data_IF_777735535892
#
_entry.id   IF_777735535892
#
_cell.length_a   1.000
_cell.length_b   1.000
_cell.length_c   1.000
_cell.angle_alpha   90.00
_cell.angle_beta   90.00
_cell.angle_gamma   90.00
#
_symmetry.space_group_name_H-M   'P 1'
#
loop_
_entity.id
_entity.type
_entity.pdbx_description
1 polymer ?
#
# COMPACT_ATOMS: atom_id res chain seq x y z
N UNK A 1 -32.06 -34.02 76.18
CA UNK A 1 -31.56 -35.42 75.37
C UNK A 1 -30.04 -35.11 74.73
N UNK A 2 -29.17 -34.87 75.16
CA UNK A 2 -28.79 -36.70 74.24
C UNK A 2 -28.46 -36.74 72.99
N UNK A 3 -27.39 -36.56 72.06
CA UNK A 3 -26.79 -37.50 72.07
C UNK A 3 -27.11 -38.69 70.54
N UNK A 4 -26.30 -39.07 69.83
CA UNK A 4 -26.35 -40.23 68.71
C UNK A 4 -26.89 -39.21 67.14
N UNK A 5 -26.43 -39.68 65.97
CA UNK A 5 -25.13 -40.03 65.68
C UNK A 5 -25.65 -41.91 64.75
N UNK A 6 -24.82 -42.42 64.08
CA UNK A 6 -24.60 -43.11 63.44
C UNK A 6 -25.66 -43.32 62.06
N UNK A 7 -25.56 -43.47 60.95
CA UNK A 7 -24.45 -44.35 59.75
C UNK A 7 -25.51 -45.56 59.96
N UNK A 8 -25.72 -46.33 58.48
CA UNK A 8 -25.45 -47.68 58.06
C UNK A 8 -25.75 -47.70 56.73
N UNK A 9 -25.49 -48.44 55.73
CA UNK A 9 -26.00 -49.42 54.87
C UNK A 9 -27.74 -49.06 53.92
N UNK A 10 -27.42 -48.99 52.85
CA UNK A 10 -27.02 -49.87 51.58
C UNK A 10 -27.29 -51.32 51.34
N UNK A 11 -28.24 -51.77 50.94
CA UNK A 11 -28.34 -52.87 49.84
C UNK A 11 -29.08 -52.99 48.20
N UNK A 12 -28.68 -53.81 47.75
CA UNK A 12 -28.88 -53.80 46.43
C UNK A 12 -29.56 -54.92 45.67
N UNK A 13 -30.76 -54.64 44.90
CA UNK A 13 -31.15 -55.90 43.70
C UNK A 13 -32.01 -54.97 42.78
N UNK A 14 -31.95 -55.35 41.46
CA UNK A 14 -31.57 -55.97 40.05
C UNK A 14 -32.62 -56.61 40.19
N UNK A 15 -33.88 -56.44 38.48
CA UNK A 15 -32.98 -56.51 37.75
C UNK A 15 -34.52 -55.69 37.09
N UNK A 16 -34.03 -55.45 35.37
CA UNK A 16 -34.91 -55.32 33.97
C UNK A 16 -35.83 -54.07 33.69
N UNK A 17 -35.63 -53.76 32.18
CA UNK A 17 -34.85 -53.83 31.39
C UNK A 17 -35.19 -52.68 30.01
N UNK A 18 -33.79 -52.34 29.64
CA UNK A 18 -33.43 -51.51 28.63
C UNK A 18 -32.03 -51.36 27.92
N UNK A 19 -32.21 -51.81 26.37
CA UNK A 19 -31.37 -51.86 25.72
C UNK A 19 -30.91 -50.27 25.20
N UNK A 20 -29.57 -50.00 24.90
CA UNK A 20 -29.21 -49.25 24.04
C UNK A 20 -27.22 -49.35 24.85
N UNK A 21 -26.58 -49.79 24.35
CA UNK A 21 -24.98 -49.73 24.15
C UNK A 21 -24.57 -49.29 23.20
N UNK A 22 -23.54 -48.42 22.50
CA UNK A 22 -22.37 -47.96 23.31
C UNK A 22 -22.10 -46.82 22.49
N UNK A 23 -20.76 -45.90 23.09
CA UNK A 23 -19.64 -45.76 22.46
C UNK A 23 -20.14 -44.32 21.53
N UNK A 24 -20.43 -42.92 22.50
CA UNK A 24 -19.91 -41.76 21.59
C UNK A 24 -18.43 -41.23 21.60
N UNK A 25 -18.16 -41.06 20.62
CA UNK A 25 -16.22 -40.56 20.67
C UNK A 25 -16.25 -39.19 20.53
N UNK A 26 -14.96 -38.95 21.30
CA UNK A 26 -14.78 -37.78 21.72
C UNK A 26 -14.32 -37.80 20.15
N UNK A 27 -14.81 -36.41 19.51
CA UNK A 27 -14.69 -35.57 18.62
C UNK A 27 -13.58 -34.41 18.86
N UNK A 28 -11.99 -34.68 18.95
CA UNK A 28 -11.22 -33.93 18.85
C UNK A 28 -11.29 -32.63 17.60
N UNK A 29 -11.97 -31.83 17.81
CA UNK A 29 -12.18 -30.60 16.76
C UNK A 29 -10.98 -29.70 16.22
N UNK A 30 -10.34 -30.67 15.66
CA UNK A 30 -9.52 -30.20 14.47
C UNK A 30 -9.87 -29.05 13.79
N UNK A 31 -10.58 -27.88 14.25
CA UNK A 31 -11.25 -26.84 13.78
C UNK A 31 -9.46 -26.51 12.88
N UNK A 32 -9.03 -26.56 12.14
CA UNK A 32 -8.37 -25.49 10.84
C UNK A 32 -9.56 -24.73 10.19
N UNK A 33 -9.13 -23.52 11.52
CA UNK A 33 -9.94 -22.31 10.26
C UNK A 33 -9.66 -21.92 8.92
N UNK A 34 -10.00 -22.71 7.67
CA UNK A 34 -10.11 -21.92 6.69
C UNK A 34 -9.66 -20.79 6.23
N UNK A 35 -8.10 -20.60 6.31
CA UNK A 35 -7.82 -19.67 5.91
C UNK A 35 -8.68 -18.50 5.04
N UNK A 36 -9.20 -17.09 5.73
CA UNK A 36 -9.89 -16.48 4.74
C UNK A 36 -9.57 -15.86 3.56
N UNK A 37 -10.13 -16.03 2.61
CA UNK A 37 -8.59 -14.92 0.98
C UNK A 37 -10.03 -14.60 0.76
N UNK A 38 -9.43 -12.86 0.25
CA UNK A 38 -10.09 -11.79 -0.77
C UNK A 38 -9.47 -12.11 -1.91
N UNK A 39 -9.77 -11.57 -2.85
CA UNK A 39 -9.02 -10.79 -4.14
C UNK A 39 -10.15 -9.66 -4.38
N UNK A 40 -8.66 -8.65 -4.86
CA UNK A 40 -9.01 -7.46 -4.88
C UNK A 40 -7.94 -6.89 -6.33
N UNK A 41 -8.75 -5.91 -7.08
CA UNK A 41 -8.16 -5.44 -8.64
C UNK A 41 -6.93 -4.95 -8.06
N UNK A 42 -7.07 -3.61 -6.67
CA UNK A 42 -6.13 -2.59 -6.36
C UNK A 42 -5.76 -2.54 -5.10
N UNK A 43 -4.56 -2.01 -4.50
CA UNK A 43 -4.61 -1.76 -3.41
C UNK A 43 -4.71 -0.06 -3.41
N UNK A 44 -5.22 0.24 -1.80
CA UNK A 44 -5.14 1.54 -1.63
C UNK A 44 -4.13 2.36 -1.62
N UNK A 45 -4.44 3.86 -2.33
CA UNK A 45 -3.28 4.58 -2.31
C UNK A 45 -2.81 4.96 -0.61
N UNK A 46 -1.26 5.12 -0.65
CA UNK A 46 -0.30 5.41 0.61
C UNK A 46 0.51 6.16 0.90
N UNK A 47 0.69 7.00 1.09
CA UNK A 47 1.91 8.25 1.58
C UNK A 47 3.13 7.84 2.54
N UNK A 48 2.19 6.72 3.49
CA UNK A 48 3.22 5.92 4.01
C UNK A 48 3.34 4.96 4.91
N UNK A 49 4.72 4.31 5.02
CA UNK A 49 4.59 2.51 6.08
C UNK A 49 3.22 2.47 7.22
N UNK A 50 3.29 3.77 7.93
CA UNK A 50 2.66 3.65 8.83
C UNK A 50 0.97 3.02 8.46
N UNK A 51 0.48 3.29 7.29
CA UNK A 51 -0.54 2.72 6.61
C UNK A 51 -0.66 1.27 6.35
N UNK A 52 -1.78 1.00 6.50
CA UNK A 52 -2.27 -0.99 5.85
C UNK A 52 -2.56 -1.10 4.48
N UNK A 53 -1.56 -1.98 3.97
CA UNK A 53 -1.87 -2.31 2.73
C UNK A 53 -3.27 -2.69 2.98
N UNK A 54 -4.54 -2.24 2.28
CA UNK A 54 -5.98 -2.41 1.94
C UNK A 54 -5.71 -2.81 0.66
N UNK A 55 -7.05 -4.45 0.18
CA UNK A 55 -7.36 -3.88 -0.82
C UNK A 55 -8.94 -3.25 -1.21
N UNK A 56 -8.35 -2.59 -2.56
CA UNK A 56 -10.12 -2.18 -3.24
C UNK A 56 -10.16 -2.65 -4.63
N UNK A 57 -11.59 -2.76 -4.75
CA UNK A 57 -12.58 -3.38 -5.72
C UNK A 57 -12.13 -4.72 -5.92
N UNK A 58 -13.08 -5.13 -4.52
CA UNK A 58 -13.01 -6.74 -4.35
C UNK A 58 -13.63 -7.39 -5.50
N UNK A 59 -13.18 -8.76 -6.11
CA UNK A 59 -13.73 -9.87 -7.21
C UNK A 59 -13.71 -10.97 -6.75
N UNK A 60 -14.73 -11.57 -7.32
CA UNK A 60 -14.94 -13.11 -6.51
C UNK A 60 -13.67 -14.02 -7.32
N UNK A 61 -13.55 -15.02 -6.31
CA UNK A 61 -12.25 -16.15 -6.62
C UNK A 61 -12.08 -16.22 -8.16
N UNK A 62 -13.74 -16.23 -9.17
CA UNK A 62 -13.82 -17.14 -10.19
C UNK A 62 -13.24 -15.60 -11.55
N UNK A 63 -13.40 -14.47 -11.31
CA UNK A 63 -12.97 -12.99 -11.36
C UNK A 63 -11.27 -13.49 -11.80
N UNK A 64 -10.85 -13.73 -10.51
CA UNK A 64 -9.22 -13.22 -10.10
C UNK A 64 -8.51 -14.27 -10.95
N UNK A 65 -8.97 -15.26 -11.39
CA UNK A 65 -8.32 -16.24 -12.79
C UNK A 65 -8.12 -15.73 -14.00
N UNK A 66 -8.87 -14.93 -14.27
CA UNK A 66 -8.16 -13.90 -15.83
C UNK A 66 -7.90 -12.69 -15.66
N UNK A 67 -8.46 -11.82 -14.05
CA UNK A 67 -8.13 -10.32 -13.89
C UNK A 67 -6.64 -10.28 -13.30
N UNK A 68 -5.81 -9.55 -13.40
CA UNK A 68 -4.65 -9.07 -12.43
C UNK A 68 -5.17 -8.81 -11.21
N UNK A 69 -4.64 -8.87 -10.10
CA UNK A 69 -5.66 -9.00 -8.47
C UNK A 69 -4.35 -9.00 -7.46
N UNK A 70 -4.65 -8.54 -6.54
CA UNK A 70 -4.48 -8.61 -5.29
C UNK A 70 -5.27 -9.60 -4.71
N UNK A 71 -4.39 -10.86 -3.82
CA UNK A 71 -4.64 -12.19 -3.07
C UNK A 71 -4.26 -11.91 -1.77
N UNK A 72 -5.49 -11.78 -1.03
CA UNK A 72 -5.24 -11.46 0.13
C UNK A 72 -6.10 -12.82 1.05
N UNK A 73 -4.42 -13.01 2.00
CA UNK A 73 -4.92 -14.41 2.91
C UNK A 73 -5.19 -13.66 4.38
N UNK A 74 -5.97 -13.93 5.33
CA UNK A 74 -6.70 -13.59 6.45
C UNK A 74 -5.87 -14.61 7.74
N UNK A 75 -5.47 -14.10 9.16
CA UNK A 75 -5.57 -15.10 9.92
C UNK A 75 -7.09 -15.04 10.68
N UNK A 76 -7.34 -15.52 11.81
CA UNK A 76 -8.68 -15.81 12.41
C UNK A 76 -8.49 -14.31 12.90
N UNK A 77 -7.87 -13.48 13.37
CA UNK A 77 -8.25 -12.09 14.02
C UNK A 77 -8.79 -11.03 12.66
N UNK A 78 -8.72 -11.57 11.49
CA UNK A 78 -9.11 -10.59 9.95
C UNK A 78 -7.84 -9.72 9.76
N UNK A 79 -6.68 -10.47 10.26
CA UNK A 79 -5.04 -9.77 9.95
C UNK A 79 -4.21 -9.82 8.40
N UNK A 80 -4.33 -9.70 7.88
CA UNK A 80 -3.55 -10.28 6.16
C UNK A 80 -2.17 -11.11 7.00
N UNK A 81 -2.08 -12.43 6.37
CA UNK A 81 -0.47 -13.04 6.60
C UNK A 81 0.34 -13.18 5.21
N UNK A 82 -0.78 -13.24 4.32
CA UNK A 82 -0.02 -12.94 2.57
C UNK A 82 -0.63 -12.09 1.51
N UNK A 83 0.10 -11.27 0.81
CA UNK A 83 -0.82 -10.73 0.18
C UNK A 83 0.04 -11.20 -1.02
N UNK A 84 -0.64 -11.22 -2.40
CA UNK A 84 -0.06 -12.03 -3.70
C UNK A 84 -0.77 -11.27 -4.75
N UNK A 85 0.13 -10.40 -4.99
CA UNK A 85 -0.16 -9.77 -7.01
C UNK A 85 -0.08 -10.79 -7.98
N UNK A 86 -1.17 -11.38 -8.56
CA UNK A 86 -0.85 -12.30 -9.53
C UNK A 86 -2.64 -12.50 -10.38
N UNK A 87 -2.88 -13.61 -11.25
CA UNK A 87 -3.82 -13.65 -12.28
C UNK A 87 -3.58 -15.19 -11.92
N UNK A 88 -4.98 -15.83 -10.99
CA UNK A 88 -4.83 -17.44 -11.10
C UNK A 88 -4.00 -17.95 -10.08
N UNK A 89 -3.35 -19.03 -11.02
CA UNK A 89 -2.24 -19.53 -10.14
C UNK A 89 -0.60 -18.75 -10.80
N UNK A 90 -0.76 -17.68 -11.48
CA UNK A 90 0.36 -17.24 -11.66
C UNK A 90 0.46 -15.57 -10.61
N UNK A 91 1.48 -15.62 -10.01
CA UNK A 91 2.61 -14.59 -9.38
C UNK A 91 2.74 -13.49 -10.42
N UNK A 92 2.86 -12.86 -10.39
CA UNK A 92 2.94 -11.12 -11.46
C UNK A 92 4.12 -10.50 -10.70
N UNK A 93 5.22 -9.84 -12.03
CA UNK A 93 5.98 -8.72 -11.30
C UNK A 93 5.26 -7.53 -10.92
N UNK A 94 6.54 -6.67 -11.42
CA UNK A 94 5.82 -5.06 -11.63
C UNK A 94 4.05 -4.63 -10.54
N UNK A 95 4.26 -5.53 -9.15
CA UNK A 95 3.45 -4.70 -8.09
C UNK A 95 3.43 -3.46 -7.53
N UNK A 96 2.75 -2.91 -7.63
CA UNK A 96 2.72 -1.39 -6.58
C UNK A 96 3.13 -1.44 -5.15
N UNK A 97 3.47 -2.66 -4.45
CA UNK A 97 4.38 -2.48 -2.58
C UNK A 97 5.89 -2.97 -3.45
N UNK A 98 6.40 -3.18 -4.98
CA UNK A 98 7.43 -3.72 -5.35
C UNK A 98 7.83 -4.96 -4.29
N UNK A 99 7.21 -5.90 -4.45
CA UNK A 99 6.48 -7.41 -4.33
C UNK A 99 5.87 -8.30 -4.81
N UNK A 100 5.99 -9.22 -5.62
CA UNK A 100 4.71 -9.80 -6.18
C UNK A 100 4.06 -10.90 -4.80
N UNK A 101 5.02 -10.92 -4.07
CA UNK A 101 4.16 -11.95 -3.04
C UNK A 101 4.83 -10.99 -1.60
N UNK A 102 3.89 -10.71 -0.32
CA UNK A 102 4.73 -10.63 0.87
C UNK A 102 3.77 -11.29 1.51
N UNK A 103 4.72 -11.90 2.72
CA UNK A 103 4.60 -12.69 3.90
C UNK A 103 4.52 -11.89 5.13
N UNK A 104 3.20 -12.10 5.88
CA UNK A 104 3.53 -11.12 7.41
C UNK A 104 3.28 -12.29 8.03
N UNK A 105 3.93 -11.73 9.31
CA UNK A 105 4.42 -12.79 10.20
C UNK A 105 3.63 -11.73 12.03
N UNK A 106 3.03 -12.24 12.88
CA UNK A 106 2.50 -11.34 13.53
C UNK A 106 2.98 -11.69 15.33
N UNK A 107 3.61 -11.36 16.05
CA UNK A 107 3.32 -11.14 17.60
C UNK A 107 2.29 -10.28 18.25
N UNK A 108 2.38 -10.08 19.52
CA UNK A 108 1.53 -9.63 20.47
C UNK A 108 2.27 -7.80 20.45
N UNK A 109 3.32 -8.02 19.64
CA UNK A 109 4.15 -6.49 19.81
C UNK A 109 4.82 -5.80 18.68
N UNK A 110 4.79 -6.90 17.26
CA UNK A 110 5.52 -6.90 16.08
C UNK A 110 4.70 -7.34 14.99
N UNK A 111 4.60 -6.94 13.55
CA UNK A 111 4.72 -6.85 12.54
C UNK A 111 5.92 -7.01 11.98
N UNK A 112 5.93 -8.57 10.92
CA UNK A 112 7.14 -8.76 10.58
C UNK A 112 6.41 -8.64 8.86
N UNK A 113 7.03 -8.37 7.68
CA UNK A 113 7.10 -8.31 6.71
C UNK A 113 8.35 -9.00 5.81
N UNK A 114 8.05 -9.57 4.89
CA UNK A 114 8.85 -10.97 4.21
C UNK A 114 8.81 -10.38 2.67
N UNK A 115 9.70 -10.44 1.72
CA UNK A 115 9.12 -10.06 0.25
C UNK A 115 9.79 -11.29 -0.64
N UNK A 116 8.92 -11.56 -1.63
CA UNK A 116 9.29 -12.55 -2.49
C UNK A 116 8.63 -12.24 -4.11
N UNK A 117 9.76 -12.59 -5.04
CA UNK A 117 9.46 -12.06 -6.65
C UNK A 117 8.47 -13.25 -6.95
N UNK A 118 7.95 -12.70 -8.20
CA UNK A 118 7.15 -13.73 -9.05
C UNK A 118 7.76 -14.87 -9.31
N UNK A 119 8.92 -15.64 -8.81
CA UNK A 119 9.22 -16.83 -9.31
C UNK A 119 9.12 -17.39 -7.48
N UNK A 120 8.60 -16.81 -6.61
CA UNK A 120 8.55 -17.12 -5.01
C UNK A 120 10.14 -17.38 -4.54
N UNK A 121 11.04 -16.99 -4.95
CA UNK A 121 12.36 -16.27 -4.05
C UNK A 121 12.41 -15.03 -3.22
N UNK A 122 12.95 -15.13 -2.23
CA UNK A 122 13.12 -14.40 -1.55
C UNK A 122 13.75 -12.80 -1.91
N UNK A 123 13.63 -11.76 -2.15
CA UNK A 123 14.01 -10.63 -2.83
C UNK A 123 14.30 -9.20 -1.56
N UNK A 124 14.82 -8.41 -2.30
CA UNK A 124 14.68 -7.13 -1.68
C UNK A 124 14.39 -6.02 -2.01
N UNK A 125 13.44 -5.19 -1.21
CA UNK A 125 12.69 -3.82 -1.91
C UNK A 125 13.93 -2.66 -1.17
N UNK A 126 13.03 -1.80 -1.59
CA UNK A 126 13.48 0.02 -1.16
C UNK A 126 14.97 0.09 -1.20
N UNK A 127 15.54 -0.75 -2.02
CA UNK A 127 17.39 -0.23 -2.25
C UNK A 127 17.31 -2.29 -1.56
N UNK A 128 18.14 -2.64 -0.40
CA UNK A 128 18.93 -3.96 0.07
C UNK A 128 17.72 -4.47 1.80
N UNK A 129 16.32 -4.00 1.54
CA UNK A 129 15.68 -4.16 2.20
C UNK A 129 14.86 -5.39 2.11
N UNK A 130 15.29 -6.31 3.18
CA UNK A 130 14.85 -8.17 2.98
C UNK A 130 14.11 -7.98 3.92
N UNK A 131 13.48 -7.16 4.73
CA UNK A 131 12.43 -7.63 6.00
C UNK A 131 12.67 -6.59 7.03
N UNK A 132 11.22 -6.07 6.61
CA UNK A 132 10.47 -4.82 7.89
C UNK A 132 9.86 -5.49 9.33
N UNK A 133 10.12 -4.79 10.09
CA UNK A 133 9.66 -5.07 11.42
C UNK A 133 9.26 -3.85 11.70
N UNK A 134 7.82 -4.30 12.20
CA UNK A 134 7.18 -2.95 12.52
C UNK A 134 6.68 -3.29 14.25
N UNK A 135 6.68 -2.06 14.98
CA UNK A 135 6.55 -2.05 16.52
C UNK A 135 5.33 -1.96 16.98
N UNK A 136 4.34 -2.51 17.25
CA UNK A 136 3.01 -2.25 18.23
C UNK A 136 2.90 -2.21 19.28
N UNK A 137 1.84 -0.91 19.35
CA UNK A 137 1.37 -0.84 20.71
C UNK A 137 0.15 -1.88 21.37
N UNK A 138 -0.54 -1.51 22.47
CA UNK A 138 -1.54 -2.47 22.83
C UNK A 138 -2.83 -2.93 22.18
N UNK A 139 -3.02 -1.43 21.50
CA UNK A 139 -3.64 -1.52 20.83
C UNK A 139 -3.85 -1.98 19.47
N UNK A 140 -2.37 -2.46 19.09
CA UNK A 140 -2.37 -2.77 17.25
C UNK A 140 -1.88 -1.71 16.53
N UNK A 141 -1.41 -0.17 16.95
CA UNK A 141 -1.19 0.90 16.44
C UNK A 141 0.48 0.40 16.22
N UNK A 142 0.94 0.78 14.82
CA UNK A 142 2.39 0.90 14.37
C UNK A 142 3.17 2.58 15.37
N UNK A 143 4.04 1.91 15.94
CA UNK A 143 4.69 3.01 17.06
C UNK A 143 5.99 2.83 16.44
N UNK A 144 6.73 1.91 15.22
CA UNK A 144 7.54 2.35 15.00
C UNK A 144 8.23 1.09 13.43
N UNK A 145 9.30 1.25 12.64
CA UNK A 145 9.42 0.81 11.74
C UNK A 145 11.22 0.10 11.62
N UNK A 146 11.89 -1.30 11.58
CA UNK A 146 12.98 -1.20 11.16
C UNK A 146 13.39 -2.12 9.75
N UNK A 147 14.36 -1.59 9.53
CA UNK A 147 14.72 -2.52 8.32
C UNK A 147 15.71 -3.29 8.59
N UNK A 148 15.95 -4.57 7.62
CA UNK A 148 16.82 -5.38 8.16
C UNK A 148 17.46 -6.05 6.86
N UNK A 149 18.53 -6.15 6.02
CA UNK A 149 19.30 -6.67 5.47
C UNK A 149 19.25 -8.51 5.39
N UNK A 150 19.82 -9.14 4.07
CA UNK A 150 19.59 -10.51 4.35
C UNK A 150 20.55 -11.36 5.21
N UNK A 151 21.29 -11.10 5.89
CA UNK A 151 22.19 -11.10 6.93
C UNK A 151 21.88 -10.90 8.51
N UNK A 152 20.42 -10.49 8.58
CA UNK A 152 19.47 -9.71 9.51
C UNK A 152 20.17 -8.20 10.68
N UNK A 153 21.07 -7.92 9.79
CA UNK A 153 21.57 -6.78 10.10
C UNK A 153 20.70 -5.35 10.22
N UNK A 154 20.55 -4.85 10.92
CA UNK A 154 19.57 -3.49 10.61
C UNK A 154 20.50 -2.64 9.10
N UNK A 155 19.66 -2.17 8.66
CA UNK A 155 20.07 -1.45 7.57
C UNK A 155 19.23 -0.08 7.29
N UNK A 156 19.66 0.48 6.04
CA UNK A 156 18.83 1.96 5.22
C UNK A 156 18.86 1.66 5.07
N UNK A 157 17.02 2.26 4.21
CA UNK A 157 16.34 1.63 2.70
C UNK A 157 17.82 2.70 1.90
N UNK A 158 16.98 3.07 0.56
CA UNK A 158 16.65 3.82 -0.80
C UNK A 158 16.93 5.53 -0.47
N UNK A 159 16.15 5.40 0.37
CA UNK A 159 16.44 7.37 1.24
C UNK A 159 17.38 7.42 2.31
N UNK A 160 18.23 6.33 2.82
CA UNK A 160 19.03 6.31 3.88
C UNK A 160 18.18 6.38 5.07
N UNK A 161 17.23 6.22 5.51
CA UNK A 161 16.64 5.76 6.52
C UNK A 161 16.35 4.61 7.02
N UNK A 162 16.82 4.73 8.38
CA UNK A 162 17.16 2.75 8.68
C UNK A 162 15.64 2.52 9.84
N UNK A 163 15.10 4.06 10.20
CA UNK A 163 13.93 3.14 11.53
C UNK A 163 12.69 4.55 11.27
N UNK A 164 11.72 4.03 11.84
CA UNK A 164 10.88 5.25 11.56
C UNK A 164 10.16 4.86 13.17
N UNK A 165 10.09 6.44 13.78
CA UNK A 165 8.51 6.03 14.82
C UNK A 165 7.18 6.96 14.68
N UNK A 166 6.69 6.43 14.75
CA UNK A 166 4.92 7.09 14.91
C UNK A 166 4.31 7.49 16.16
N UNK A 167 3.86 8.45 16.62
CA UNK A 167 2.89 8.98 17.37
C UNK A 167 1.66 9.44 17.39
N UNK A 168 0.46 8.71 17.78
CA UNK A 168 -0.41 9.49 17.74
C UNK A 168 -0.62 10.75 18.86
N UNK A 169 -1.08 12.22 17.82
CA UNK A 169 -1.22 13.38 18.42
C UNK A 169 -2.08 13.62 19.42
N UNK A 170 -2.72 14.46 20.53
CA UNK A 170 -4.17 14.60 21.00
C UNK A 170 -4.83 15.81 20.01
N UNK A 171 -4.12 15.94 19.03
CA UNK A 171 -5.66 16.30 17.68
C UNK A 171 -5.67 15.12 16.65
N UNK A 172 -5.12 13.92 16.62
CA UNK A 172 -5.56 12.87 16.60
C UNK A 172 -4.41 13.25 15.29
N UNK A 173 -3.62 13.62 14.53
CA UNK A 173 -2.59 13.32 13.90
C UNK A 173 -1.81 12.48 13.72
N UNK A 174 -1.33 11.88 13.37
CA UNK A 174 -0.30 10.79 13.11
C UNK A 174 1.12 11.52 13.14
N UNK A 175 2.17 12.00 13.63
CA UNK A 175 3.63 12.29 13.91
C UNK A 175 4.55 11.31 13.05
N UNK A 176 5.24 11.30 12.66
CA UNK A 176 6.28 10.70 12.16
C UNK A 176 7.70 11.24 11.77
N UNK A 177 8.35 10.65 12.76
CA UNK A 177 10.16 10.86 12.62
C UNK A 177 10.59 9.77 11.51
N UNK A 178 12.21 9.91 11.90
CA UNK A 178 12.80 8.88 10.51
C UNK A 178 14.42 9.50 10.79
N UNK A 179 15.19 7.85 11.25
CA UNK A 179 16.48 8.19 11.33
C UNK A 179 17.53 7.04 10.85
N UNK A 180 18.88 7.24 10.66
CA UNK A 180 19.60 6.28 10.19
C UNK A 180 20.39 5.63 11.49
N UNK A 181 20.89 4.93 10.43
CA UNK A 181 21.79 3.69 11.84
C UNK A 181 22.75 4.30 12.94
N UNK A 182 23.09 5.68 12.32
CA UNK A 182 23.70 6.38 13.72
C UNK A 182 22.56 6.86 14.94
N UNK A 183 21.25 6.52 14.62
CA UNK A 183 19.96 7.15 15.58
C UNK A 183 19.85 8.75 15.13
N UNK A 184 20.78 9.44 13.89
CA UNK A 184 19.94 10.75 14.04
C UNK A 184 19.10 11.27 13.01
N UNK A 185 17.87 12.01 13.82
CA UNK A 185 17.19 12.27 12.66
C UNK A 185 17.35 12.78 11.06
N UNK A 186 16.57 12.24 10.30
CA UNK A 186 16.55 12.68 8.75
C UNK A 186 15.55 12.84 7.94
N UNK A 187 15.54 13.88 7.19
CA UNK A 187 14.44 13.96 6.05
C UNK A 187 14.47 12.96 5.53
N UNK A 188 12.82 13.15 4.76
CA UNK A 188 12.41 11.93 4.26
C UNK A 188 12.98 11.61 2.90
N UNK A 189 13.64 12.43 2.16
CA UNK A 189 14.48 12.17 0.85
C UNK A 189 15.17 13.49 0.64
N UNK A 190 16.18 13.73 -0.15
CA UNK A 190 17.05 14.86 -0.44
C UNK A 190 16.78 15.84 -1.50
N UNK A 191 15.19 15.65 -2.10
CA UNK A 191 15.06 16.11 -2.93
C UNK A 191 13.38 16.69 -2.87
N UNK A 192 13.17 16.53 -1.52
CA UNK A 192 12.02 17.39 -1.05
C UNK A 192 12.59 17.35 0.96
N UNK A 193 13.35 18.18 0.95
CA UNK A 193 13.75 17.94 2.33
C UNK A 193 12.55 18.21 3.71
N UNK A 194 11.60 17.40 3.80
CA UNK A 194 10.70 17.12 4.90
C UNK A 194 11.21 16.67 6.11
N UNK A 195 11.20 17.19 7.48
CA UNK A 195 11.79 16.77 8.52
C UNK A 195 10.72 15.78 9.35
N UNK A 196 10.25 16.30 10.23
CA UNK A 196 9.12 15.42 10.89
C UNK A 196 7.73 16.01 9.93
N UNK A 197 7.28 14.67 10.01
CA UNK A 197 5.87 14.74 9.15
C UNK A 197 4.46 14.79 9.86
N UNK A 198 3.32 15.54 9.83
CA UNK A 198 1.95 15.33 10.53
C UNK A 198 1.22 14.95 9.26
N UNK A 199 0.33 13.54 9.25
CA UNK A 199 -0.63 13.07 8.67
C UNK A 199 -1.94 13.20 9.30
N UNK A 200 -2.92 13.44 8.48
CA UNK A 200 -4.47 13.31 8.57
C UNK A 200 -5.09 12.33 7.98
N UNK A 201 -6.20 12.04 8.55
CA UNK A 201 -7.12 10.79 7.81
C UNK A 201 -9.00 11.08 8.03
N UNK A 202 -9.47 11.05 6.94
CA UNK A 202 -10.78 10.59 6.89
C UNK A 202 -11.26 9.97 7.74
N UNK A 203 -12.72 9.23 8.24
CA UNK A 203 -13.01 8.87 8.59
C UNK A 203 -13.27 7.09 8.39
N UNK A 204 -12.89 6.92 7.07
CA UNK A 204 -12.58 5.22 6.46
C UNK A 204 -11.23 5.15 6.85
N UNK A 205 -10.22 6.18 7.35
CA UNK A 205 -8.76 5.88 7.70
C UNK A 205 -7.94 6.26 6.27
N UNK A 206 -8.80 6.77 5.34
CA UNK A 206 -7.59 7.19 4.26
C UNK A 206 -6.75 8.62 4.42
N UNK A 207 -5.43 8.91 3.87
CA UNK A 207 -5.02 9.83 4.17
C UNK A 207 -5.88 11.07 3.01
N UNK A 208 -5.65 12.09 3.98
CA UNK A 208 -6.31 13.29 3.22
C UNK A 208 -5.41 14.79 3.54
N UNK A 209 -4.15 14.55 3.91
CA UNK A 209 -3.39 15.50 4.25
C UNK A 209 -1.87 14.61 4.52
N UNK A 210 -0.39 15.25 4.23
CA UNK A 210 0.57 15.32 4.49
C UNK A 210 1.66 16.82 4.89
N UNK A 211 2.06 16.45 5.90
CA UNK A 211 2.41 18.40 6.23
C UNK A 211 3.86 18.19 7.09
N UNK A 212 4.73 19.26 6.78
CA UNK A 212 5.90 19.16 7.12
C UNK A 212 6.41 20.04 8.24
N UNK A 213 7.14 19.88 9.79
CA UNK A 213 6.65 20.49 10.60
C UNK A 213 8.67 20.48 10.98
N UNK A 214 8.28 21.93 11.67
CA UNK A 214 9.91 22.18 12.20
C UNK A 214 9.55 22.41 13.55
N UNK A 215 10.10 22.05 14.31
CA UNK A 215 9.59 22.63 16.15
C UNK A 215 8.10 23.17 16.32
N UNK A 216 7.28 22.05 16.27
CA UNK A 216 5.90 22.16 16.16
C UNK A 216 4.95 23.31 15.43
N UNK A 217 6.09 23.76 14.15
CA UNK A 217 5.82 25.01 13.35
C UNK A 217 5.83 24.33 12.09
N UNK A 218 4.30 25.04 11.19
CA UNK A 218 4.68 24.10 9.80
C UNK A 218 5.53 25.25 9.11
N UNK A 219 6.32 23.83 8.19
CA UNK A 219 7.37 24.49 7.81
C UNK A 219 7.25 24.32 6.14
N UNK A 220 8.02 25.51 5.69
CA UNK A 220 8.53 25.64 4.08
C UNK A 220 9.83 24.91 4.05
N UNK A 221 9.86 23.81 2.99
CA UNK A 221 11.00 23.50 2.20
C UNK A 221 11.69 24.56 1.39
N UNK A 222 12.61 25.10 1.54
CA UNK A 222 12.63 25.81 0.60
C UNK A 222 14.51 25.32 -0.11
N UNK A 223 14.56 24.42 -0.33
CA UNK A 223 15.05 23.51 -1.30
C UNK A 223 15.20 23.81 -3.11
N UNK A 224 15.77 23.84 -3.63
CA UNK A 224 15.74 23.94 -5.14
C UNK A 224 14.82 23.07 -5.80
N UNK A 225 14.68 22.15 -5.66
CA UNK A 225 13.28 21.87 -6.20
C UNK A 225 11.93 21.75 -5.18
N UNK A 226 11.60 22.31 -4.30
CA UNK A 226 10.67 22.85 -3.96
C UNK A 226 10.18 24.42 -4.63
N UNK A 227 10.59 24.73 -5.14
CA UNK A 227 10.45 26.28 -6.08
C UNK A 227 10.58 27.09 -5.28
N UNK A 228 10.34 28.77 -5.91
CA UNK A 228 10.55 29.83 -5.14
C UNK A 228 9.42 30.56 -3.70
N UNK A 229 8.69 29.52 -3.67
CA UNK A 229 7.57 30.12 -2.61
C UNK A 229 7.82 28.87 -1.55
N UNK A 230 8.55 27.71 -2.04
CA UNK A 230 9.05 26.40 -0.77
C UNK A 230 7.16 25.87 -0.74
N UNK A 231 7.78 24.71 -0.37
CA UNK A 231 6.69 23.17 -0.42
C UNK A 231 6.51 22.89 0.96
N UNK A 232 5.33 22.56 1.38
CA UNK A 232 5.15 22.72 3.35
C UNK A 232 4.19 21.44 3.33
N UNK A 233 2.67 21.19 2.47
CA UNK A 233 2.41 19.93 2.47
C UNK A 233 1.67 19.71 1.42
N UNK A 234 0.95 18.59 1.12
CA UNK A 234 0.15 17.89 0.77
C UNK A 234 -1.21 17.94 0.94
N UNK A 235 -2.25 17.75 0.05
CA UNK A 235 -3.45 17.35 0.19
C UNK A 235 -4.01 15.98 -0.66
N UNK A 236 -4.40 15.67 -0.63
CA UNK A 236 -5.33 14.27 -0.86
C UNK A 236 -6.60 14.37 -1.06
N UNK A 237 -7.52 13.97 -2.13
CA UNK A 237 -8.32 13.97 -2.51
C UNK A 237 -8.90 12.21 -3.35
N UNK A 238 -9.39 11.57 -2.25
CA UNK A 238 -9.90 9.96 -2.49
C UNK A 238 -10.97 9.97 -2.57
N UNK A 239 -11.40 8.98 -3.64
CA UNK A 239 -13.14 8.63 -3.82
C UNK A 239 -13.43 7.80 -2.05
N UNK A 240 -14.54 6.95 -2.74
CA UNK A 240 -15.26 6.04 -1.46
C UNK A 240 -14.28 4.67 -1.81
N UNK A 241 -13.91 4.14 -2.69
CA UNK A 241 -13.03 2.92 -3.09
C UNK A 241 -11.29 2.92 -2.74
N UNK A 242 -11.15 4.87 -2.38
CA UNK A 242 -9.84 4.96 -2.16
C UNK A 242 -8.74 5.64 -3.57
N UNK A 243 -9.39 5.54 -4.54
CA UNK A 243 -8.50 6.02 -5.38
C UNK A 243 -8.31 7.24 -5.58
N UNK A 244 -6.71 7.78 -5.60
CA UNK A 244 -6.47 8.97 -5.48
C UNK A 244 -6.84 9.90 -6.64
N UNK A 245 -7.84 10.52 -6.67
CA UNK A 245 -8.49 11.69 -7.67
C UNK A 245 -7.88 12.88 -7.84
N UNK A 246 -7.25 12.94 -6.97
CA UNK A 246 -6.49 14.61 -7.23
C UNK A 246 -5.13 15.06 -5.84
N UNK A 247 -4.32 15.08 -6.40
CA UNK A 247 -3.02 15.54 -4.94
C UNK A 247 -2.84 17.29 -5.50
N UNK A 248 -2.36 17.82 -4.29
CA UNK A 248 -1.90 19.51 -4.75
C UNK A 248 -1.48 19.44 -3.42
N UNK A 249 0.19 20.48 -3.88
CA UNK A 249 1.47 20.44 -3.25
C UNK A 249 0.81 22.19 -3.01
N UNK A 250 1.32 22.32 -1.85
CA UNK A 250 1.06 23.74 -1.06
C UNK A 250 2.27 24.28 -0.14
N UNK A 251 2.41 25.44 -0.08
CA UNK A 251 3.54 26.33 1.09
C UNK A 251 2.24 26.08 2.20
N UNK A 252 3.30 27.52 3.29
CA UNK A 252 2.31 27.51 4.47
C UNK A 252 1.36 28.29 4.28
N UNK A 253 1.33 29.04 3.22
CA UNK A 253 0.29 30.27 3.29
C UNK A 253 -0.82 29.52 2.23
N UNK A 254 -0.70 28.07 2.00
CA UNK A 254 -1.96 27.40 1.25
C UNK A 254 -2.02 27.82 0.12
N UNK A 255 -1.16 28.60 -0.74
CA UNK A 255 -0.93 28.72 -2.20
C UNK A 255 -0.52 27.50 -2.81
N UNK A 256 -0.52 26.97 -3.77
CA UNK A 256 -0.01 25.92 -5.12
C UNK A 256 1.60 26.45 -4.88
N UNK A 257 2.32 25.18 -4.78
CA UNK A 257 3.93 25.67 -4.97
C UNK A 257 4.36 24.61 -5.83
N UNK A 258 5.20 24.61 -6.97
CA UNK A 258 6.10 23.48 -7.96
C UNK A 258 6.57 22.24 -6.71
N UNK A 259 6.35 20.98 -6.53
CA UNK A 259 7.35 20.31 -6.36
C UNK A 259 8.29 19.88 -7.20
N UNK A 260 9.33 18.82 -7.28
CA UNK A 260 10.37 18.66 -8.59
C UNK A 260 9.24 18.05 -9.42
N UNK A 261 9.96 18.27 -10.73
CA UNK A 261 9.66 18.33 -11.87
C UNK A 261 8.79 19.57 -12.09
N UNK A 262 8.50 20.47 -11.47
CA UNK A 262 7.50 21.79 -11.68
C UNK A 262 6.16 22.02 -11.80
N UNK A 263 5.27 20.43 -11.41
CA UNK A 263 3.76 20.23 -11.24
C UNK A 263 3.70 20.23 -9.34
N UNK A 264 2.44 21.21 -9.34
CA UNK A 264 1.91 21.75 -8.11
C UNK A 264 0.09 21.04 -7.78
N UNK A 265 -0.23 20.28 -8.95
CA UNK A 265 -1.78 19.60 -9.09
C UNK A 265 -1.38 18.38 -9.68
N UNK A 266 -1.98 17.40 -9.59
CA UNK A 266 -2.40 16.42 -10.79
C UNK A 266 -4.21 15.86 -10.50
N UNK A 267 -4.64 15.52 -11.19
CA UNK A 267 -6.05 14.89 -11.47
C UNK A 267 -5.90 13.52 -12.09
N UNK A 268 -6.66 12.43 -11.62
CA UNK A 268 -6.84 11.35 -12.38
C UNK A 268 -8.28 11.15 -12.35
N UNK A 269 -8.36 10.87 -13.65
CA UNK A 269 -9.55 10.48 -14.35
C UNK A 269 -9.34 8.67 -13.92
N UNK A 270 -10.70 8.05 -13.27
CA UNK A 270 -10.90 6.89 -12.78
C UNK A 270 -11.89 5.91 -13.60
N UNK A 271 -11.65 4.81 -14.42
CA UNK A 271 -12.82 3.96 -14.66
C UNK A 271 -13.49 3.40 -13.90
N UNK A 272 -15.00 2.09 -13.84
CA UNK A 272 -15.91 2.21 -13.37
C UNK A 272 -14.97 0.54 -12.47
N UNK A 273 -13.60 0.64 -12.48
CA UNK A 273 -13.21 -0.68 -11.71
C UNK A 273 -11.32 0.17 -11.36
N UNK A 274 -11.56 0.97 -10.92
CA UNK A 274 -10.45 1.41 -10.54
C UNK A 274 -9.01 1.83 -11.00
N UNK A 275 -9.07 1.67 -12.79
CA UNK A 275 -8.03 1.79 -13.43
C UNK A 275 -7.83 3.70 -13.60
N UNK A 276 -6.78 4.01 -13.64
CA UNK A 276 -6.47 5.24 -13.81
C UNK A 276 -6.19 5.35 -15.59
N UNK A 277 -7.79 5.76 -16.00
CA UNK A 277 -7.50 6.33 -17.52
C UNK A 277 -6.82 7.70 -18.21
N UNK A 278 -6.55 9.02 -17.39
CA UNK A 278 -6.01 9.70 -17.49
C UNK A 278 -5.56 10.65 -16.22
N UNK A 279 -4.46 11.19 -16.38
CA UNK A 279 -3.51 11.77 -15.34
C UNK A 279 -3.35 13.20 -15.72
N UNK A 280 -3.90 14.40 -15.73
CA UNK A 280 -3.45 15.33 -16.26
C UNK A 280 -2.85 16.12 -14.75
N UNK A 281 -1.93 17.14 -15.12
CA UNK A 281 -0.86 17.98 -14.55
C UNK A 281 -0.94 19.68 -14.84
N UNK A 282 -0.70 20.33 -13.47
CA UNK A 282 -1.01 21.62 -13.52
C UNK A 282 0.63 21.78 -12.61
N UNK A 283 0.81 23.31 -13.05
CA UNK A 283 1.74 24.02 -12.51
C UNK A 283 0.98 24.80 -10.66
N UNK A 284 2.04 25.41 -10.13
CA UNK A 284 1.51 26.51 -9.95
C UNK A 284 0.70 27.66 -9.80
N UNK A 285 0.35 28.23 -10.95
CA UNK A 285 -0.29 29.34 -11.42
C UNK A 285 -1.80 28.60 -11.96
N UNK A 286 -1.72 27.32 -11.90
CA UNK A 286 -3.19 26.51 -12.39
C UNK A 286 -3.33 26.07 -13.38
N UNK A 287 -1.88 26.08 -14.36
CA UNK A 287 -1.57 25.83 -15.83
C UNK A 287 -1.70 24.99 -15.98
N UNK A 288 -1.76 24.37 -17.39
CA UNK A 288 -1.00 23.28 -17.47
C UNK A 288 -0.12 22.49 -18.17
N UNK A 289 0.77 21.74 -17.23
CA UNK A 289 2.46 21.69 -17.67
C UNK A 289 3.17 22.08 -18.95
N UNK A 290 3.79 22.76 -18.95
CA UNK A 290 4.31 23.31 -20.22
C UNK A 290 5.97 22.87 -20.62
N UNK A 291 6.62 24.08 -21.60
CA UNK A 291 7.75 23.29 -21.97
C UNK A 291 8.63 21.91 -22.12
N UNK A 292 9.38 21.35 -21.37
CA UNK A 292 9.66 20.11 -21.68
C UNK A 292 8.93 18.87 -20.70
N UNK A 293 7.72 19.38 -20.34
CA UNK A 293 6.84 18.21 -19.60
C UNK A 293 6.09 17.67 -20.47
N UNK A 294 5.34 17.01 -20.18
CA UNK A 294 3.67 16.47 -20.79
C UNK A 294 2.54 16.69 -19.64
N UNK A 295 1.42 17.51 -20.24
CA UNK A 295 0.45 18.15 -19.47
C UNK A 295 -0.54 16.67 -18.71
N UNK A 296 -0.80 16.11 -20.17
CA UNK A 296 -1.98 15.08 -20.04
C UNK A 296 -1.51 13.29 -20.10
N UNK A 297 -1.22 12.82 -19.77
CA UNK A 297 -1.28 11.23 -19.71
C UNK A 297 -2.24 10.36 -20.26
N UNK A 298 -2.99 10.11 -20.97
CA UNK A 298 -3.94 8.98 -21.12
C UNK A 298 -3.60 7.35 -21.33
N UNK A 299 -4.05 6.70 -20.54
CA UNK A 299 -4.00 5.03 -20.69
C UNK A 299 -5.41 3.99 -20.97
N UNK A 300 -4.40 3.09 -21.57
CA UNK A 300 -5.46 1.74 -22.23
C UNK A 300 -5.28 0.49 -21.21
N UNK A 301 -6.21 0.04 -21.26
CA UNK A 301 -5.59 -1.20 -20.25
C UNK A 301 -6.51 -2.81 -21.03
N UNK A 302 -5.88 -3.86 -21.39
CA UNK A 302 -6.42 -5.20 -21.37
C UNK A 302 -7.93 -5.54 -20.78
N UNK A 303 -8.19 -7.02 -21.04
CA UNK A 303 -9.02 -7.72 -20.33
C UNK A 303 -8.52 -8.12 -19.09
N UNK A 304 -7.29 -8.35 -18.73
CA UNK A 304 -7.10 -8.80 -17.36
C UNK A 304 -6.53 -7.18 -16.47
N UNK A 305 -6.82 -6.80 -16.96
CA UNK A 305 -6.47 -4.64 -15.98
C UNK A 305 -4.58 -4.93 -16.46
N UNK A 306 -3.86 -5.54 -17.41
CA UNK A 306 -2.52 -5.00 -17.65
C UNK A 306 -2.57 -3.25 -18.32
N UNK A 307 -1.93 -2.70 -18.49
CA UNK A 307 -1.49 -1.19 -18.94
C UNK A 307 -0.92 -1.15 -20.20
N UNK A 308 -1.94 -1.81 -21.49
CA UNK A 308 -1.25 -1.95 -23.21
C UNK A 308 -1.24 -0.56 -24.22
N UNK A 309 -1.31 0.68 -23.38
CA UNK A 309 -1.28 1.65 -24.15
C UNK A 309 -0.99 3.22 -22.64
N UNK A 310 0.27 3.95 -23.11
CA UNK A 310 0.24 5.25 -22.76
C UNK A 310 0.25 6.44 -23.91
N UNK A 311 -0.52 7.18 -23.77
CA UNK A 311 -0.25 8.33 -24.48
C UNK A 311 -0.03 9.52 -24.40
N UNK A 312 0.88 10.68 -25.24
CA UNK A 312 0.96 11.81 -24.39
C UNK A 312 0.32 12.69 -24.95
N UNK A 313 0.06 13.96 -24.61
CA UNK A 313 -1.19 14.82 -24.80
C UNK A 313 -0.57 15.97 -24.16
N UNK A 314 -1.00 16.90 -25.41
CA UNK A 314 -1.14 18.39 -24.81
C UNK A 314 -2.57 18.94 -23.66
N UNK A 315 -2.73 20.02 -23.65
CA UNK A 315 -4.13 20.84 -22.54
C UNK A 315 -4.97 20.39 -23.35
N UNK A 316 -4.57 20.66 -24.27
CA UNK A 316 -6.30 20.44 -25.01
C UNK A 316 -6.49 18.61 -25.82
N UNK A 317 -5.62 17.61 -25.13
CA UNK A 317 -6.18 16.19 -25.48
C UNK A 317 -5.40 16.19 -26.99
N UNK A 318 -4.95 16.58 -27.53
CA UNK A 318 -3.92 16.31 -28.59
C UNK A 318 -2.62 15.49 -28.64
N UNK A 319 -2.36 14.71 -29.47
CA UNK A 319 -1.10 13.70 -29.31
C UNK A 319 0.05 14.79 -29.38
N UNK A 320 1.04 14.45 -28.88
CA UNK A 320 2.11 15.43 -28.39
C UNK A 320 3.62 14.41 -28.50
N UNK A 321 4.75 14.67 -29.21
CA UNK A 321 5.41 14.02 -28.75
C UNK A 321 6.11 14.36 -27.58
N UNK A 322 6.98 13.74 -26.85
CA UNK A 322 7.55 13.84 -25.76
C UNK A 322 8.55 14.65 -26.13
N UNK A 323 8.90 15.79 -25.93
CA UNK A 323 9.89 17.16 -25.84
C UNK A 323 11.47 16.76 -25.88
N UNK A 324 12.20 15.61 -25.51
CA UNK A 324 13.08 15.13 -25.40
C UNK A 324 13.38 13.73 -25.99
N UNK A 325 12.70 13.23 -26.28
CA UNK A 325 12.30 11.53 -26.57
C UNK A 325 11.88 11.10 -27.94
N UNK A 326 11.36 12.23 -28.46
CA UNK A 326 10.50 12.07 -30.12
C UNK A 326 9.20 11.51 -29.61
N UNK A 327 8.90 10.35 -28.77
CA UNK A 327 7.79 9.40 -28.58
C UNK A 327 6.32 10.28 -27.98
N UNK A 328 5.31 10.24 -28.66
CA UNK A 328 4.27 10.51 -28.77
C UNK A 328 3.04 8.99 -27.99
N UNK A 329 3.37 7.98 -28.01
CA UNK A 329 2.28 6.57 -27.73
C UNK A 329 3.51 5.73 -27.15
N UNK A 330 3.12 4.52 -26.31
CA UNK A 330 4.07 3.56 -25.87
C UNK A 330 2.85 2.56 -26.12
N UNK A 331 3.23 1.62 -26.36
CA UNK A 331 2.11 0.39 -26.31
C UNK A 331 3.55 -0.79 -25.78
N UNK A 332 2.43 -1.56 -25.12
CA UNK A 332 2.47 -2.67 -24.15
C UNK A 332 2.47 -4.09 -24.60
N UNK A 333 3.35 -4.73 -25.00
CA UNK A 333 2.74 -6.25 -25.46
C UNK A 333 2.88 -7.11 -24.41
N UNK A 334 2.31 -8.24 -23.85
CA UNK A 334 2.37 -8.98 -22.85
C UNK A 334 2.20 -10.58 -22.59
N UNK A 335 3.04 -11.34 -22.60
CA UNK A 335 2.65 -12.63 -22.88
C UNK A 335 1.38 -13.22 -22.10
N UNK A 336 0.98 -14.63 -22.58
CA UNK A 336 -0.06 -15.31 -22.04
C UNK A 336 -0.20 -15.18 -20.11
N UNK A 337 0.71 -15.27 -19.77
CA UNK A 337 1.09 -15.19 -18.20
C UNK A 337 1.05 -13.78 -17.67
N UNK A 338 0.43 -12.75 -18.62
CA UNK A 338 0.93 -11.41 -17.97
C UNK A 338 1.73 -10.75 -18.18
N UNK A 339 3.07 -11.35 -18.24
CA UNK A 339 4.91 -10.79 -18.05
C UNK A 339 4.44 -9.92 -19.50
N UNK A 340 5.64 -8.85 -19.55
CA UNK A 340 5.70 -7.57 -20.17
C UNK A 340 7.18 -8.85 -21.27
N UNK A 341 6.77 -8.53 -22.43
CA UNK A 341 7.68 -8.96 -23.52
C UNK A 341 8.59 -8.06 -24.57
N UNK A 342 7.66 -6.74 -24.97
CA UNK A 342 8.24 -5.85 -25.56
C UNK A 342 7.33 -4.51 -25.66
N UNK A 343 7.75 -3.48 -25.81
CA UNK A 343 7.56 -2.53 -26.23
C UNK A 343 7.72 -1.33 -27.23
N UNK A 344 6.24 -1.02 -27.57
CA UNK A 344 6.27 -0.10 -29.24
C UNK A 344 6.48 0.78 -29.16
N UNK A 345 6.89 1.78 -29.90
CA UNK A 345 7.35 3.59 -29.40
C UNK A 345 6.61 4.22 -30.90
N UNK A 346 6.07 5.67 -30.85
CA UNK A 346 5.54 5.56 -32.10
C UNK A 346 5.62 7.28 -31.55
N UNK A 347 6.01 8.13 -32.95
CA UNK A 347 5.44 9.71 -32.87
C UNK A 347 3.83 9.74 -32.48
N UNK A 348 3.92 11.25 -32.51
CA UNK A 348 2.34 12.05 -32.49
C UNK A 348 1.41 11.89 -34.01
N UNK A 349 1.95 11.12 -35.01
CA UNK A 349 1.51 11.21 -35.99
C UNK A 349 1.37 9.36 -36.26
N UNK A 350 1.74 8.43 -35.30
CA UNK A 350 1.36 6.89 -35.27
C UNK A 350 2.41 6.25 -35.95
N UNK A 351 3.91 6.70 -36.33
CA UNK A 351 4.88 6.81 -37.00
C UNK A 351 5.52 6.01 -36.17
N UNK A 352 6.14 5.00 -36.44
CA UNK A 352 6.56 3.40 -35.36
C UNK A 352 8.00 4.39 -35.15
N UNK A 353 8.97 3.87 -34.01
CA UNK A 353 10.11 4.56 -33.71
C UNK A 353 11.22 3.50 -33.48
#
# INVERSE_FOLDING_TARGET
MKKKSFIILAIAAIVAVGMASCTGSKKEGTGEGSAKVKYYRHILFSETSFDNIQGSYEISAEEAKTINNYKFTFNEMNRPVSIEFGRGSVLLGNSATDASKIVIEYTDSTETRTYFDKDTLPQVIEGEVFKSVFSLDAHGMRTGLKFYGKEGAQIENRNKIASYTWTKLPDGLIKENRYNLAGTEVIMNEFCPFYELRFSYNEKGHVTRMANYQADTLYNCTAENCGDIGVSYFLFKMNDFGDLLEFTVHNTTGRFSNLYWGWAKFVNTVDSVGNVVETAYWDQDEEYLSGKKIPVYQFKYDVHGSRTEIAFLDGNRNLMNHPERGVAVMEFVYNELGHPTDTVKYDSKRVKL
#
